data_IF_992251897402
#
_entry.id   IF_992251897402
#
_cell.length_a   1.000
_cell.length_b   1.000
_cell.length_c   1.000
_cell.angle_alpha   90.00
_cell.angle_beta   90.00
_cell.angle_gamma   90.00
#
_symmetry.space_group_name_H-M   'P 1'
#
loop_
_entity.id
_entity.type
_entity.pdbx_description
1 polymer ?
#
# COMPACT_ATOMS: atom_id res chain seq x y z
N UNK A 1 -0.43 -45.95 75.87
CA UNK A 1 -0.71 -44.66 74.99
C UNK A 1 0.36 -44.19 74.43
N UNK A 2 0.03 -44.15 72.86
CA UNK A 2 1.00 -44.08 71.50
C UNK A 2 0.25 -42.86 70.76
N UNK A 3 0.12 -42.12 70.66
CA UNK A 3 -0.08 -40.98 69.50
C UNK A 3 0.24 -40.95 67.79
N UNK A 4 -0.80 -41.05 67.01
CA UNK A 4 -0.79 -41.24 65.80
C UNK A 4 0.03 -39.90 65.12
N UNK A 5 1.29 -41.04 64.16
CA UNK A 5 1.83 -40.02 63.23
C UNK A 5 1.01 -38.99 62.34
N UNK A 6 1.62 -38.14 62.11
CA UNK A 6 1.39 -37.28 60.95
C UNK A 6 2.30 -37.47 59.56
N UNK A 7 1.37 -37.59 59.04
CA UNK A 7 1.97 -37.76 57.68
C UNK A 7 2.58 -36.52 57.11
N UNK A 8 3.45 -36.48 56.48
CA UNK A 8 4.23 -35.19 56.08
C UNK A 8 4.36 -35.45 54.46
N UNK A 9 3.36 -34.51 53.86
CA UNK A 9 2.97 -34.60 52.23
C UNK A 9 4.41 -34.07 51.53
N UNK A 10 4.39 -34.59 50.64
CA UNK A 10 6.44 -34.55 50.12
C UNK A 10 6.38 -33.18 49.84
N UNK A 11 6.97 -32.52 49.69
CA UNK A 11 7.28 -30.94 49.20
C UNK A 11 7.15 -30.71 47.96
N UNK A 12 7.86 -32.18 46.80
CA UNK A 12 8.48 -32.00 45.78
C UNK A 12 7.61 -32.29 44.56
N UNK A 13 6.49 -32.43 44.65
CA UNK A 13 5.24 -32.34 43.96
C UNK A 13 4.64 -31.58 43.63
N UNK A 14 3.86 -30.62 44.82
CA UNK A 14 3.67 -29.35 44.35
C UNK A 14 4.43 -28.22 43.35
N UNK A 15 5.91 -28.39 43.63
CA UNK A 15 6.74 -27.75 42.84
C UNK A 15 6.66 -27.99 41.52
N UNK A 16 6.81 -29.31 41.59
CA UNK A 16 6.49 -29.56 40.08
C UNK A 16 5.53 -29.30 39.02
N UNK A 17 4.34 -29.50 39.79
CA UNK A 17 2.89 -28.74 38.72
C UNK A 17 3.22 -27.19 38.60
N UNK A 18 3.26 -26.48 39.61
CA UNK A 18 3.98 -25.26 39.61
C UNK A 18 4.50 -24.46 38.37
N UNK A 19 5.99 -25.40 38.29
CA UNK A 19 6.83 -25.34 36.85
C UNK A 19 6.38 -25.72 35.77
N UNK A 20 5.26 -26.43 35.66
CA UNK A 20 4.74 -27.32 34.62
C UNK A 20 3.52 -26.36 33.95
N UNK A 21 3.17 -26.17 34.70
CA UNK A 21 1.71 -24.53 34.43
C UNK A 21 2.42 -23.77 34.30
N UNK A 22 3.78 -23.22 34.63
CA UNK A 22 4.58 -21.82 34.74
C UNK A 22 5.02 -22.02 32.97
N UNK A 23 5.82 -23.09 32.45
CA UNK A 23 5.84 -23.31 31.56
C UNK A 23 5.13 -23.82 30.35
N UNK A 24 3.81 -23.95 30.66
CA UNK A 24 2.57 -24.10 29.52
C UNK A 24 2.39 -22.56 29.39
N UNK A 25 2.19 -21.80 30.15
CA UNK A 25 1.71 -20.27 30.23
C UNK A 25 2.53 -19.67 29.47
N UNK A 26 3.91 -20.16 29.79
CA UNK A 26 5.08 -19.10 28.99
C UNK A 26 4.68 -19.48 27.44
N UNK A 27 4.87 -20.94 27.08
CA UNK A 27 4.90 -21.16 25.92
C UNK A 27 3.27 -20.41 25.10
N UNK A 28 1.99 -20.73 26.14
CA UNK A 28 0.87 -20.04 25.34
C UNK A 28 0.89 -18.51 25.28
N UNK A 29 1.50 -18.01 25.91
CA UNK A 29 1.83 -16.42 25.52
C UNK A 29 2.76 -16.51 24.87
N UNK A 30 3.56 -17.11 24.47
CA UNK A 30 4.52 -16.91 23.14
C UNK A 30 4.03 -17.10 22.05
N UNK A 31 3.21 -18.37 21.87
CA UNK A 31 2.18 -18.73 20.63
C UNK A 31 1.21 -17.46 20.38
N UNK A 32 0.53 -17.35 21.54
CA UNK A 32 -0.49 -16.05 21.31
C UNK A 32 0.18 -14.94 20.62
N UNK A 33 1.37 -13.91 21.01
CA UNK A 33 1.90 -12.85 21.24
C UNK A 33 2.71 -13.31 19.63
N UNK A 34 3.08 -14.22 19.36
CA UNK A 34 4.20 -14.78 18.12
C UNK A 34 2.99 -14.90 16.82
N UNK A 35 1.89 -14.93 17.48
CA UNK A 35 0.43 -14.97 15.75
C UNK A 35 -0.05 -13.40 16.19
N UNK A 36 0.26 -12.37 16.50
CA UNK A 36 -0.10 -11.24 16.72
C UNK A 36 1.02 -10.16 16.58
N UNK A 37 1.90 -10.61 16.36
CA UNK A 37 3.37 -9.35 16.36
C UNK A 37 3.36 -9.80 14.50
N UNK A 38 2.97 -9.97 14.14
CA UNK A 38 2.67 -10.07 12.54
C UNK A 38 1.57 -8.96 12.31
N UNK A 39 1.59 -7.67 12.13
CA UNK A 39 0.80 -7.02 10.93
C UNK A 39 0.14 -7.95 9.83
N UNK A 40 -1.04 -8.93 9.87
CA UNK A 40 -1.45 -9.35 8.78
C UNK A 40 -1.52 -8.49 7.51
N UNK A 41 -0.09 -8.87 7.27
CA UNK A 41 0.04 -8.24 5.65
C UNK A 41 -1.34 -9.00 4.76
N UNK A 42 -2.48 -8.30 4.67
CA UNK A 42 -3.50 -8.63 4.02
C UNK A 42 -4.01 -7.98 3.30
N UNK A 43 -4.34 -8.41 2.03
CA UNK A 43 -4.86 -7.03 0.99
C UNK A 43 -6.33 -7.65 0.90
N UNK A 44 -6.95 -6.50 1.79
CA UNK A 44 -8.31 -7.48 1.90
C UNK A 44 -9.28 -6.60 0.74
N UNK A 45 -9.68 -7.28 -0.18
CA UNK A 45 -10.81 -6.82 -0.94
C UNK A 45 -11.98 -5.92 -0.09
N UNK A 46 -12.53 -4.86 -0.64
CA UNK A 46 -13.38 -4.19 -0.24
C UNK A 46 -14.81 -4.98 0.36
N UNK A 47 -15.22 -4.33 1.46
CA UNK A 47 -16.59 -5.08 2.17
C UNK A 47 -17.60 -4.84 1.55
N UNK A 48 -18.71 -5.58 1.89
CA UNK A 48 -20.44 -5.52 1.12
C UNK A 48 -20.98 -4.53 1.45
N UNK A 49 -20.67 -3.64 2.95
CA UNK A 49 -21.16 -1.89 3.31
C UNK A 49 -20.46 -0.70 2.30
N UNK A 50 -19.20 -1.09 1.80
CA UNK A 50 -18.55 0.21 1.05
C UNK A 50 -19.14 0.71 -0.56
N UNK A 51 -19.31 1.29 -0.64
CA UNK A 51 -20.49 1.92 -1.86
C UNK A 51 -18.91 2.66 -2.86
N UNK A 52 -19.02 2.03 -4.33
CA UNK A 52 -17.71 2.35 -5.49
C UNK A 52 -18.28 3.88 -5.54
N UNK A 53 -16.70 4.65 -5.43
CA UNK A 53 -16.41 5.73 -5.85
C UNK A 53 -17.06 5.97 -7.48
N UNK A 54 -17.84 6.18 -7.92
CA UNK A 54 -17.86 6.06 -9.85
C UNK A 54 -17.21 7.42 -9.92
N UNK A 55 -16.47 7.00 -11.23
CA UNK A 55 -15.20 7.98 -11.93
C UNK A 55 -14.29 8.59 -10.94
N UNK A 56 -13.97 7.79 -9.48
CA UNK A 56 -12.57 7.97 -8.84
C UNK A 56 -12.81 9.08 -8.03
N UNK A 57 -11.61 9.60 -7.80
CA UNK A 57 -11.60 10.99 -6.82
C UNK A 57 -12.17 12.42 -7.48
N UNK A 58 -12.25 13.33 -6.69
CA UNK A 58 -13.12 14.42 -7.13
C UNK A 58 -11.61 14.96 -7.68
N UNK A 59 -10.80 15.22 -7.34
CA UNK A 59 -9.36 15.89 -7.81
C UNK A 59 -8.40 14.83 -8.41
N UNK A 60 -8.74 15.23 -9.74
CA UNK A 60 -7.82 13.85 -10.19
C UNK A 60 -6.02 14.21 -10.69
N UNK A 61 -6.08 14.78 -9.77
CA UNK A 61 -4.02 15.20 -9.61
C UNK A 61 -3.55 14.23 -9.37
N UNK A 62 -2.65 13.82 -9.53
CA UNK A 62 -1.92 12.49 -9.65
C UNK A 62 -0.99 12.69 -8.11
N UNK A 63 -0.85 11.70 -7.47
CA UNK A 63 0.26 10.82 -6.20
C UNK A 63 1.33 10.62 -5.99
N UNK A 64 2.69 10.74 -6.22
CA UNK A 64 3.63 10.59 -6.30
C UNK A 64 4.30 9.92 -5.30
N UNK A 65 5.53 9.04 -4.93
CA UNK A 65 6.15 8.86 -4.21
C UNK A 65 6.89 7.53 -4.12
N UNK A 66 7.32 6.44 -3.08
CA UNK A 66 7.79 5.25 -3.23
C UNK A 66 7.02 4.23 -2.76
N UNK A 67 7.83 3.43 -3.24
CA UNK A 67 7.52 2.08 -2.67
C UNK A 67 8.51 0.96 -1.94
N UNK A 68 8.47 0.59 -1.30
CA UNK A 68 9.14 -0.08 0.27
C UNK A 68 9.06 -1.37 0.53
N UNK A 69 10.15 -2.28 0.77
CA UNK A 69 10.02 -3.60 1.22
C UNK A 69 9.13 -3.78 2.82
N UNK A 70 7.69 -4.29 2.57
CA UNK A 70 7.22 -4.65 3.76
C UNK A 70 7.91 -5.05 5.27
N UNK A 71 8.79 -5.78 4.95
CA UNK A 71 10.13 -6.40 6.17
C UNK A 71 11.40 -5.61 6.11
N UNK A 72 11.66 -4.75 5.49
CA UNK A 72 12.93 -3.30 5.34
C UNK A 72 12.35 -2.23 4.67
N UNK A 73 11.69 -1.67 5.97
CA UNK A 73 10.65 -0.33 5.12
C UNK A 73 11.97 0.78 5.04
N UNK A 74 13.04 0.67 5.32
CA UNK A 74 13.94 1.92 5.04
C UNK A 74 14.60 2.09 4.19
N UNK A 75 14.31 0.58 3.01
CA UNK A 75 14.87 0.29 1.47
C UNK A 75 14.01 0.78 0.52
N UNK A 76 14.18 1.74 0.37
CA UNK A 76 13.48 2.21 -1.21
C UNK A 76 13.65 1.38 -2.50
N UNK A 77 12.57 1.00 -2.74
CA UNK A 77 12.50 0.01 -3.65
C UNK A 77 12.34 0.30 -5.69
N UNK A 78 11.96 1.46 -5.15
CA UNK A 78 11.31 2.70 -6.48
C UNK A 78 10.38 3.13 -6.41
N UNK A 79 9.48 4.08 -7.47
CA UNK A 79 9.12 5.06 -7.67
C UNK A 79 7.73 3.88 -7.45
N UNK A 80 6.67 4.99 -6.51
CA UNK A 80 5.43 5.12 -6.66
C UNK A 80 4.29 5.53 -7.33
N UNK A 81 3.37 5.88 -7.89
CA UNK A 81 2.65 6.59 -8.46
C UNK A 81 0.73 6.29 -8.68
N UNK A 82 -0.10 7.33 -8.06
CA UNK A 82 -1.69 6.90 -7.71
C UNK A 82 -1.73 8.23 -9.68
N UNK A 83 -2.57 7.76 -10.35
CA UNK A 83 -2.57 8.46 -11.59
C UNK A 83 -4.19 8.32 -11.98
N UNK A 84 -5.12 9.38 -12.43
CA UNK A 84 -6.00 9.44 -13.49
C UNK A 84 -5.69 9.56 -14.56
N UNK A 85 -6.41 8.57 -15.44
CA UNK A 85 -6.02 8.63 -16.72
C UNK A 85 -6.92 9.17 -17.79
N UNK A 86 -7.83 9.97 -17.05
CA UNK A 86 -8.69 10.21 -17.72
C UNK A 86 -10.19 9.71 -17.68
N UNK A 87 -11.49 10.17 -17.78
CA UNK A 87 -12.74 9.34 -17.90
C UNK A 87 -12.89 8.45 -17.21
N UNK A 88 -12.24 8.68 -15.69
CA UNK A 88 -12.26 7.70 -14.46
C UNK A 88 -11.63 6.69 -14.53
N UNK A 89 -10.52 6.36 -15.35
CA UNK A 89 -9.69 5.27 -15.04
C UNK A 89 -8.54 5.65 -14.24
N UNK A 90 -7.91 5.33 -13.22
CA UNK A 90 -7.24 5.33 -12.37
C UNK A 90 -6.24 4.24 -11.95
N UNK A 91 -4.86 4.66 -12.10
CA UNK A 91 -4.27 3.36 -12.25
C UNK A 91 -3.18 3.68 -11.43
N UNK A 92 -2.51 2.46 -10.72
CA UNK A 92 -1.23 2.26 -10.02
C UNK A 92 -0.22 1.92 -10.73
N UNK A 93 1.30 2.16 -10.79
CA UNK A 93 2.24 2.09 -11.56
C UNK A 93 3.36 1.85 -10.11
N UNK A 94 4.52 1.06 -10.52
CA UNK A 94 5.65 0.62 -9.83
C UNK A 94 6.03 0.41 -10.78
N UNK A 95 7.35 1.59 -10.74
CA UNK A 95 8.69 1.54 -11.08
C UNK A 95 9.48 0.72 -10.22
N UNK A 96 10.66 0.18 -10.50
CA UNK A 96 11.56 -0.24 -9.74
C UNK A 96 12.96 0.39 -10.01
N UNK A 97 13.46 0.15 -9.04
CA UNK A 97 14.71 1.73 -9.34
C UNK A 97 16.17 0.91 -9.80
N UNK A 98 15.90 -0.77 -9.70
CA UNK A 98 17.01 -1.55 -10.38
C UNK A 98 16.94 -1.65 -11.90
N UNK A 99 15.94 -1.03 -12.68
CA UNK A 99 15.35 -1.00 -14.08
C UNK A 99 14.75 -1.97 -14.23
N UNK A 100 14.16 -3.19 -13.62
CA UNK A 100 13.39 -3.95 -14.00
C UNK A 100 11.91 -3.13 -14.77
N UNK A 101 11.14 -4.22 -14.81
CA UNK A 101 9.79 -4.06 -15.75
C UNK A 101 9.03 -3.05 -14.68
N UNK A 102 8.12 -2.43 -15.32
CA UNK A 102 7.29 -1.64 -14.45
C UNK A 102 5.96 -2.57 -14.40
N UNK A 103 5.51 -2.50 -13.29
CA UNK A 103 4.09 -3.06 -12.90
C UNK A 103 3.04 -1.99 -12.68
N UNK A 104 2.13 -1.94 -13.95
CA UNK A 104 0.83 -0.86 -13.47
C UNK A 104 -0.72 -1.55 -13.35
N UNK A 105 -1.86 -1.47 -12.88
CA UNK A 105 -2.90 -1.90 -13.20
C UNK A 105 -4.22 -0.89 -12.57
N UNK A 106 -5.27 -1.31 -12.83
CA UNK A 106 -5.97 -0.18 -12.24
C UNK A 106 -6.66 -0.58 -11.21
N UNK A 107 -7.18 0.49 -10.99
CA UNK A 107 -7.56 0.92 -9.00
C UNK A 107 -8.99 1.01 -8.67
N UNK A 108 -10.02 1.08 -8.07
CA UNK A 108 -11.50 1.33 -7.65
C UNK A 108 -11.07 2.09 -6.65
N UNK A 109 -11.91 2.84 -5.82
CA UNK A 109 -11.94 3.56 -5.18
C UNK A 109 -13.42 3.18 -4.06
N UNK A 110 -13.65 3.65 -3.07
CA UNK A 110 -14.85 3.07 -1.86
C UNK A 110 -14.69 3.94 -0.87
N UNK A 111 -15.70 4.18 -0.36
CA UNK A 111 -16.26 5.14 0.55
C UNK A 111 -17.47 4.10 1.51
N UNK A 112 -17.12 4.44 2.84
CA UNK A 112 -18.22 3.89 3.93
C UNK A 112 -19.41 5.85 4.04
N UNK A 113 -21.38 4.44 3.06
CA UNK A 113 -21.99 5.67 3.00
C UNK A 113 -21.67 6.18 1.38
N UNK A 114 -22.71 7.68 1.96
CA UNK A 114 -22.55 8.80 0.75
C UNK A 114 -20.79 9.59 0.10
N UNK A 115 -20.61 9.00 -0.72
CA UNK A 115 -19.38 9.78 -1.16
C UNK A 115 -19.04 11.35 -1.06
N UNK A 116 -18.01 11.76 -0.21
CA UNK A 116 -17.86 13.90 -0.46
C UNK A 116 -16.64 13.88 -1.17
N UNK A 117 -16.41 15.03 -1.64
CA UNK A 117 -15.49 14.71 -2.21
C UNK A 117 -14.01 15.34 -1.33
N UNK A 118 -13.90 15.27 -0.10
CA UNK A 118 -13.51 15.29 0.67
C UNK A 118 -13.39 14.28 1.87
N UNK A 119 -12.05 13.91 2.85
CA UNK A 119 -12.25 13.06 3.53
C UNK A 119 -11.14 11.89 3.33
N UNK A 120 -11.38 10.81 3.93
CA UNK A 120 -10.64 9.43 3.77
C UNK A 120 -11.60 8.57 2.65
N UNK A 121 -10.94 8.16 1.60
CA UNK A 121 -11.46 6.80 0.56
C UNK A 121 -10.91 5.73 0.21
N UNK A 122 -11.27 4.84 0.53
CA UNK A 122 -10.22 3.33 0.34
C UNK A 122 -9.35 3.36 -1.21
N UNK A 123 -8.76 2.74 -1.62
CA UNK A 123 -8.18 2.13 -2.82
C UNK A 123 -7.71 0.89 -2.41
N UNK A 124 -8.64 0.40 -3.51
CA UNK A 124 -8.02 -1.41 -4.19
C UNK A 124 -7.82 -1.98 -5.35
N UNK A 125 -7.07 -2.54 -5.81
CA UNK A 125 -7.17 -2.65 -7.17
C UNK A 125 -6.33 -4.01 -6.91
N UNK A 126 -6.91 -5.01 -7.92
CA UNK A 126 -5.69 -6.53 -8.16
C UNK A 126 -5.85 -6.57 -9.59
N UNK A 127 -4.42 -7.46 -10.18
CA UNK A 127 -4.94 -8.65 -10.57
C UNK A 127 -4.23 -10.05 -10.68
N UNK A 128 -4.19 -10.75 -11.92
CA UNK A 128 -3.92 -12.22 -11.58
C UNK A 128 -2.46 -12.71 -10.39
N UNK A 129 -1.29 -11.51 -10.18
CA UNK A 129 -0.45 -12.03 -8.95
C UNK A 129 0.12 -10.61 -8.70
N UNK A 130 -1.06 -9.53 -8.87
CA UNK A 130 -0.77 -8.06 -8.22
C UNK A 130 -1.94 -8.10 -7.55
N UNK A 131 -1.46 -7.28 -6.26
CA UNK A 131 -3.09 -6.76 -5.65
C UNK A 131 -2.19 -5.13 -4.93
N UNK A 132 -3.24 -4.39 -4.48
CA UNK A 132 -3.37 -3.24 -3.69
C UNK A 132 -3.90 -2.98 -3.04
N UNK A 133 -4.02 -1.83 -1.76
CA UNK A 133 -4.84 -1.36 -0.83
C UNK A 133 -4.24 -0.39 -0.27
N UNK A 134 -4.97 0.99 0.48
CA UNK A 134 -4.65 1.44 0.19
C UNK A 134 -5.74 2.82 1.01
N UNK A 135 -5.23 3.54 2.04
CA UNK A 135 -6.41 4.99 2.09
C UNK A 135 -5.63 6.17 1.14
N UNK A 136 -6.59 7.11 0.58
CA UNK A 136 -6.36 8.06 -0.01
C UNK A 136 -7.19 9.39 1.12
N UNK A 137 -6.56 10.33 1.65
CA UNK A 137 -6.47 11.16 2.94
C UNK A 137 -6.56 12.43 1.09
N UNK A 138 -8.00 12.47 0.85
CA UNK A 138 -8.34 13.84 -0.39
C UNK A 138 -7.65 15.09 0.22
N UNK A 139 -7.97 15.76 2.20
CA UNK A 139 -8.02 16.86 2.19
C UNK A 139 -6.28 17.06 2.49
N UNK A 140 -5.71 16.44 3.10
CA UNK A 140 -4.09 15.97 3.01
C UNK A 140 -3.33 16.07 1.59
N UNK A 141 -4.01 15.68 0.36
CA UNK A 141 -3.46 15.10 -0.40
C UNK A 141 -2.10 13.78 -0.50
N UNK A 142 -2.61 13.20 0.31
CA UNK A 142 -1.83 11.60 0.88
C UNK A 142 -2.42 10.73 0.40
N UNK A 143 -1.38 9.43 0.07
CA UNK A 143 -2.07 8.23 -0.22
C UNK A 143 -1.43 7.41 0.62
N UNK A 144 -1.78 6.65 1.70
CA UNK A 144 -0.65 5.86 2.22
C UNK A 144 -1.26 3.93 1.81
N UNK A 145 -0.63 2.67 1.76
CA UNK A 145 -0.86 1.69 1.25
C UNK A 145 0.07 0.48 1.31
N UNK A 146 -0.12 -0.94 0.54
CA UNK A 146 -0.14 -1.98 0.80
C UNK A 146 -0.04 -2.78 -0.43
N UNK A 147 1.01 -3.50 -0.65
CA UNK A 147 0.63 -3.85 -2.33
C UNK A 147 1.46 -5.25 -2.23
N UNK A 148 0.90 -6.24 -2.75
CA UNK A 148 1.78 -7.53 -2.99
C UNK A 148 2.28 -7.92 -4.79
N UNK A 149 3.11 -7.81 -4.53
CA UNK A 149 3.70 -7.56 -6.30
C UNK A 149 4.43 -9.00 -6.76
N UNK A 150 4.27 -9.90 -7.46
CA UNK A 150 4.59 -11.28 -7.61
C UNK A 150 4.88 -11.86 -6.53
N UNK A 151 4.22 -12.28 -5.49
CA UNK A 151 4.40 -12.66 -3.94
C UNK A 151 5.64 -12.14 -3.17
N UNK A 152 6.09 -10.62 -3.55
CA UNK A 152 6.86 -9.70 -2.52
C UNK A 152 5.29 -8.78 -1.76
N UNK A 153 5.86 -8.38 -0.42
CA UNK A 153 5.12 -7.57 -0.14
C UNK A 153 5.63 -6.37 0.04
N UNK A 154 4.79 -4.90 -0.24
CA UNK A 154 5.60 -3.51 0.04
C UNK A 154 4.46 -2.53 0.66
N UNK A 155 4.99 -1.86 1.27
CA UNK A 155 4.72 -0.44 1.57
C UNK A 155 5.02 0.67 0.53
N UNK A 156 4.05 1.44 0.65
CA UNK A 156 3.69 2.80 -0.27
C UNK A 156 2.75 4.09 0.25
N UNK A 157 3.75 4.74 -0.19
CA UNK A 157 3.55 6.01 0.53
C UNK A 157 3.45 7.10 -0.92
N UNK A 158 2.76 7.84 -0.63
CA UNK A 158 2.52 9.07 -2.05
C UNK A 158 1.54 10.28 -1.91
N UNK A 159 2.49 11.32 -2.37
CA UNK A 159 1.75 12.68 -1.80
C UNK A 159 1.68 13.61 -3.31
N UNK A 160 0.53 14.25 -3.12
CA UNK A 160 0.26 15.18 -4.33
C UNK A 160 0.65 15.98 -4.76
N UNK A 161 1.14 16.93 -3.59
CA UNK A 161 2.67 17.67 -3.63
C UNK A 161 3.86 17.78 -4.38
N UNK A 162 3.89 16.66 -4.03
CA UNK A 162 5.32 16.46 -5.03
C UNK A 162 4.75 15.94 -6.55
N UNK A 163 3.65 15.93 -7.14
CA UNK A 163 3.56 16.01 -8.36
C UNK A 163 4.18 17.38 -9.24
N UNK A 164 3.67 18.41 -8.53
CA UNK A 164 3.46 19.46 -9.31
C UNK A 164 5.11 19.88 -9.22
N UNK A 165 6.13 18.98 -8.45
CA UNK A 165 7.88 19.47 -8.38
C UNK A 165 8.31 18.40 -9.18
N UNK A 166 7.27 17.55 -9.48
CA UNK A 166 8.18 16.06 -10.63
C UNK A 166 7.11 15.75 -11.63
N UNK A 167 6.59 17.03 -12.18
CA UNK A 167 5.42 16.76 -13.08
C UNK A 167 5.44 16.35 -14.68
N UNK A 168 6.89 16.73 -14.48
CA UNK A 168 7.48 16.58 -15.87
C UNK A 168 8.05 14.98 -16.16
N UNK A 169 8.25 14.20 -14.79
CA UNK A 169 9.07 12.59 -14.73
C UNK A 169 7.34 11.95 -14.39
N UNK A 170 6.44 12.56 -13.73
CA UNK A 170 5.13 12.17 -13.82
C UNK A 170 4.57 11.66 -14.97
N UNK A 171 4.68 12.92 -15.86
CA UNK A 171 3.94 12.74 -17.40
C UNK A 171 4.94 11.60 -17.90
N UNK A 172 6.24 11.78 -18.17
CA UNK A 172 7.37 10.67 -17.84
C UNK A 172 6.77 9.20 -18.20
N UNK A 173 6.20 8.74 -16.88
CA UNK A 173 5.89 7.73 -16.51
C UNK A 173 5.22 6.84 -17.07
N UNK A 174 4.05 7.48 -17.23
CA UNK A 174 2.65 6.91 -18.18
C UNK A 174 3.17 7.52 -19.49
N UNK A 175 3.55 8.05 -20.17
CA UNK A 175 3.32 8.71 -21.59
C UNK A 175 4.55 8.33 -22.54
N UNK A 176 6.00 7.96 -21.80
CA UNK A 176 7.06 7.95 -22.45
C UNK A 176 7.88 6.89 -22.01
N UNK A 177 8.31 5.90 -23.11
CA UNK A 177 9.18 4.36 -22.62
C UNK A 177 8.18 3.40 -23.42
N UNK A 178 9.28 1.80 -23.25
CA UNK A 178 8.63 1.00 -23.96
C UNK A 178 7.67 0.40 -23.23
N UNK A 179 6.77 0.61 -22.23
CA UNK A 179 6.08 0.40 -21.42
C UNK A 179 5.05 1.49 -20.85
N UNK A 180 5.16 2.58 -21.89
CA UNK A 180 3.69 3.66 -21.58
C UNK A 180 2.18 2.97 -21.26
N UNK A 181 1.81 3.31 -20.32
CA UNK A 181 0.42 3.03 -20.36
C UNK A 181 -0.64 3.96 -21.47
N UNK A 182 -0.42 5.11 -21.69
CA UNK A 182 -0.85 6.01 -23.21
C UNK A 182 0.19 6.82 -23.80
N UNK A 183 0.69 5.50 -24.83
CA UNK A 183 1.59 6.28 -25.55
C UNK A 183 1.67 7.87 -26.59
N UNK A 184 2.23 8.63 -26.35
CA UNK A 184 2.15 9.79 -26.99
C UNK A 184 1.65 9.49 -28.90
N UNK A 185 1.08 10.39 -29.70
CA UNK A 185 0.49 9.64 -30.69
C UNK A 185 1.90 10.47 -31.63
N UNK A 186 1.87 9.49 -32.84
CA UNK A 186 2.66 10.11 -33.48
C UNK A 186 2.74 11.19 -33.84
N UNK A 187 2.13 12.15 -33.44
CA UNK A 187 2.22 13.49 -34.44
C UNK A 187 2.57 14.59 -33.17
N UNK A 188 2.75 13.79 -31.57
CA UNK A 188 3.29 14.21 -30.72
C UNK A 188 4.63 14.91 -30.99
N UNK A 189 4.87 16.53 -31.04
CA UNK A 189 6.29 17.18 -30.96
C UNK A 189 7.22 16.56 -30.24
N UNK A 190 8.18 16.22 -30.65
CA UNK A 190 9.51 15.48 -30.16
C UNK A 190 10.36 15.93 -28.79
N UNK A 191 10.05 17.08 -28.02
CA UNK A 191 10.41 18.20 -27.55
C UNK A 191 10.23 16.95 -25.88
N UNK A 192 9.38 16.09 -26.28
CA UNK A 192 9.71 15.11 -25.06
C UNK A 192 10.80 14.45 -24.77
N UNK A 193 11.86 14.44 -25.55
CA UNK A 193 12.79 13.87 -25.74
C UNK A 193 13.97 14.41 -25.12
N UNK A 194 14.28 15.78 -24.62
CA UNK A 194 15.02 16.26 -23.80
C UNK A 194 14.80 16.61 -22.47
N UNK A 195 16.32 16.90 -22.18
CA UNK A 195 16.36 16.59 -20.44
C UNK A 195 16.99 18.32 -19.85
N UNK A 196 16.09 18.66 -19.08
CA UNK A 196 14.87 18.26 -18.61
C UNK A 196 13.37 18.23 -20.00
N UNK A 197 12.56 17.24 -19.81
CA UNK A 197 11.21 17.14 -20.52
C UNK A 197 10.82 18.58 -20.44
N UNK A 198 9.63 19.10 -21.84
CA UNK A 198 9.26 20.37 -21.35
C UNK A 198 7.62 20.58 -21.66
N UNK A 199 7.24 19.22 -20.97
CA UNK A 199 5.94 19.15 -20.89
C UNK A 199 5.05 20.67 -20.80
N UNK A 200 4.99 21.18 -20.00
CA UNK A 200 4.91 22.45 -19.51
C UNK A 200 4.79 23.59 -20.43
N UNK A 201 5.57 23.64 -21.63
CA UNK A 201 5.11 24.74 -22.92
C UNK A 201 4.18 24.82 -23.59
N UNK A 202 3.23 22.84 -23.79
CA UNK A 202 2.08 23.00 -24.41
C UNK A 202 0.98 22.68 -23.64
N UNK A 203 1.53 21.95 -22.41
CA UNK A 203 0.37 21.75 -21.87
C UNK A 203 0.03 22.67 -20.16
N UNK A 204 -0.88 22.28 -19.48
CA UNK A 204 -0.80 22.64 -18.60
C UNK A 204 -1.69 21.70 -17.65
N UNK A 205 -1.15 21.36 -16.05
CA UNK A 205 -1.30 20.79 -15.27
C UNK A 205 -3.05 21.07 -14.65
N UNK A 206 -3.68 22.53 -14.44
CA UNK A 206 -4.59 22.48 -14.24
C UNK A 206 -5.32 22.65 -14.94
N UNK A 207 -6.23 21.55 -15.36
CA UNK A 207 -7.32 21.98 -15.79
C UNK A 207 -8.75 23.32 -15.79
N UNK A 208 -8.14 24.01 -15.99
CA UNK A 208 -8.82 25.31 -16.13
C UNK A 208 -8.80 26.05 -17.64
#
# INVERSE_FOLDING_TARGET
>A
MRGPDRYEGTPRQEEQEVRLRQILWLSLVGIVVGCNIFPSFVITPPTDDMTVVLGGLADTEPYFGTYRLANAPDVEMGDFLLASCGCGDWRVLFRPSDGGPQVQFPVQFYTVGEYSPSGSVKMHGSTDYNATDGMVDQDGGVFDGKAELALSRYIMSANRESAHVQSVDACGMCHIGEDSIYPLPPTHPQKYKTNPRVCFECHTVNGQ
#
